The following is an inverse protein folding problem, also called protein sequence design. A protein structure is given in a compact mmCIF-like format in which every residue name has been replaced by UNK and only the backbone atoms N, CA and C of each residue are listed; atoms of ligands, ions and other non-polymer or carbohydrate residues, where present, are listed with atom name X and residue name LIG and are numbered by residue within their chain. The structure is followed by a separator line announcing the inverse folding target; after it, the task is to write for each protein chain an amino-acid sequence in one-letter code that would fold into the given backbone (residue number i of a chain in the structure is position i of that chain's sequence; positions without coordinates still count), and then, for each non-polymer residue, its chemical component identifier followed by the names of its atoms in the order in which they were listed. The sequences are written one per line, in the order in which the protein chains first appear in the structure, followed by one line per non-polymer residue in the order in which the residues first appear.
data_IF_072143973300
#
_entry.id   IF_072143973300
#
_cell.length_a   1.000
_cell.length_b   1.000
_cell.length_c   1.000
_cell.angle_alpha   90.00
_cell.angle_beta   90.00
_cell.angle_gamma   90.00
#
_symmetry.space_group_name_H-M   'P 1'
#
loop_
_entity.id
_entity.type
_entity.pdbx_description
1 polymer ?
2 non-polymer ?
3 water ?
#
# COMPACT_ATOMS: atom_id res chain seq x y z
N UNK A 1 -9.42 -20.69 -0.65
CA UNK A 1 -9.43 -19.26 -0.29
C UNK A 1 -9.35 -19.64 1.19
N UNK A 2 -8.11 -19.73 1.66
CA UNK A 2 -7.80 -20.07 3.05
C UNK A 2 -8.68 -19.22 3.98
N UNK A 3 -8.73 -19.67 5.22
CA UNK A 3 -9.50 -19.00 6.28
C UNK A 3 -8.60 -17.91 6.85
N UNK A 4 -7.32 -18.06 6.56
CA UNK A 4 -6.28 -17.12 7.00
C UNK A 4 -5.30 -16.81 5.87
N UNK A 5 -5.03 -15.52 5.73
CA UNK A 5 -4.11 -15.00 4.71
C UNK A 5 -3.10 -13.96 5.21
N UNK A 6 -1.89 -14.46 5.46
CA UNK A 6 -0.77 -13.64 5.93
C UNK A 6 0.35 -13.85 4.91
N UNK A 7 0.80 -12.73 4.36
CA UNK A 7 1.87 -12.71 3.36
C UNK A 7 3.24 -12.45 4.00
N UNK A 8 3.17 -12.05 5.26
CA UNK A 8 4.37 -11.76 6.08
C UNK A 8 5.17 -13.05 6.18
N UNK A 9 4.53 -14.04 6.78
CA UNK A 9 5.11 -15.38 6.97
C UNK A 9 5.16 -16.13 5.64
N UNK A 10 4.86 -15.39 4.58
CA UNK A 10 4.86 -15.91 3.21
C UNK A 10 6.09 -15.41 2.45
N UNK A 11 6.78 -14.48 3.09
CA UNK A 11 8.00 -13.87 2.55
C UNK A 11 7.70 -12.94 1.37
N UNK A 12 6.66 -12.14 1.57
CA UNK A 12 6.20 -11.16 0.58
C UNK A 12 6.35 -9.67 0.90
N UNK A 13 6.31 -9.39 2.19
CA UNK A 13 6.44 -8.02 2.72
C UNK A 13 7.74 -7.96 3.52
N UNK A 14 8.39 -6.81 3.41
CA UNK A 14 9.65 -6.53 4.11
C UNK A 14 9.29 -5.68 5.33
N UNK A 15 10.32 -5.35 6.08
CA UNK A 15 10.19 -4.53 7.29
C UNK A 15 9.31 -3.31 6.99
N UNK A 16 8.88 -2.67 8.06
CA UNK A 16 8.03 -1.48 8.00
C UNK A 16 8.87 -0.21 7.84
N UNK A 17 8.22 0.80 7.28
CA UNK A 17 8.83 2.12 7.04
C UNK A 17 7.90 3.28 7.38
N UNK A 18 8.48 4.47 7.34
CA UNK A 18 7.77 5.72 7.61
C UNK A 18 8.02 6.75 6.50
N UNK A 19 6.94 7.41 6.12
CA UNK A 19 6.95 8.44 5.08
C UNK A 19 7.50 9.73 5.69
N UNK A 20 7.35 9.82 7.00
CA UNK A 20 7.82 10.96 7.79
C UNK A 20 6.84 12.12 7.56
N UNK A 21 7.39 13.32 7.69
CA UNK A 21 6.64 14.57 7.49
C UNK A 21 6.40 14.83 6.00
N UNK A 22 6.24 13.73 5.28
CA UNK A 22 5.99 13.75 3.83
C UNK A 22 4.66 13.04 3.58
N UNK A 23 3.76 13.78 2.95
CA UNK A 23 2.42 13.29 2.59
C UNK A 23 2.66 12.51 1.30
N UNK A 24 3.17 11.30 1.49
CA UNK A 24 3.47 10.37 0.40
C UNK A 24 3.12 8.88 0.48
N UNK A 25 1.82 8.72 1.35
CA UNK A 25 1.04 7.47 1.65
C UNK A 25 0.94 6.55 0.36
N UNK A 26 0.94 7.19 -0.73
CA UNK A 26 0.52 6.63 -2.02
C UNK A 26 1.62 5.83 -2.72
N UNK A 27 2.80 6.42 -2.70
CA UNK A 27 4.00 5.82 -3.30
C UNK A 27 4.55 4.63 -2.51
N UNK A 28 4.30 4.68 -1.22
CA UNK A 28 4.72 3.64 -0.27
C UNK A 28 3.81 2.42 -0.41
N UNK A 29 2.52 2.72 -0.48
CA UNK A 29 1.46 1.71 -0.62
C UNK A 29 1.76 0.89 -1.88
N UNK A 30 2.11 1.62 -2.93
CA UNK A 30 2.45 1.04 -4.24
C UNK A 30 3.64 0.09 -4.26
N UNK A 31 4.75 0.60 -3.76
CA UNK A 31 6.01 -0.15 -3.68
C UNK A 31 5.82 -1.53 -3.03
N UNK A 32 4.85 -1.57 -2.14
CA UNK A 32 4.49 -2.79 -1.41
C UNK A 32 3.64 -3.70 -2.30
N UNK A 33 2.79 -3.05 -3.09
CA UNK A 33 1.89 -3.73 -4.03
C UNK A 33 2.74 -4.46 -5.07
N UNK A 34 3.41 -3.66 -5.88
CA UNK A 34 4.29 -4.15 -6.95
C UNK A 34 5.20 -5.21 -6.32
N UNK A 35 5.85 -4.79 -5.25
CA UNK A 35 6.77 -5.64 -4.48
C UNK A 35 6.25 -7.07 -4.31
N UNK A 36 5.10 -7.15 -3.65
CA UNK A 36 4.41 -8.42 -3.39
C UNK A 36 4.35 -9.35 -4.60
N UNK A 37 3.73 -8.84 -5.65
CA UNK A 37 3.58 -9.55 -6.93
C UNK A 37 4.92 -9.99 -7.50
N UNK A 38 5.88 -9.07 -7.41
CA UNK A 38 7.25 -9.29 -7.89
C UNK A 38 7.94 -10.50 -7.26
N UNK A 39 7.54 -10.78 -6.03
CA UNK A 39 8.06 -11.90 -5.25
C UNK A 39 7.22 -13.18 -5.34
N UNK A 40 5.97 -12.97 -5.75
CA UNK A 40 5.00 -14.06 -5.91
C UNK A 40 5.20 -15.07 -7.04
N UNK A 41 5.94 -14.62 -8.04
CA UNK A 41 6.27 -15.44 -9.22
C UNK A 41 7.75 -15.80 -9.32
N UNK A 42 8.56 -14.75 -9.33
CA UNK A 42 10.03 -14.87 -9.41
C UNK A 42 10.69 -15.57 -8.23
N UNK A 43 10.12 -15.32 -7.06
CA UNK A 43 10.59 -15.90 -5.79
C UNK A 43 11.77 -15.06 -5.29
N UNK A 44 11.68 -13.77 -5.57
CA UNK A 44 12.69 -12.79 -5.16
C UNK A 44 12.04 -11.56 -4.52
N UNK A 45 12.23 -11.47 -3.21
CA UNK A 45 11.70 -10.37 -2.40
C UNK A 45 12.61 -9.14 -2.52
N UNK A 46 11.97 -8.02 -2.83
CA UNK A 46 12.65 -6.73 -2.98
C UNK A 46 12.03 -5.46 -2.40
N UNK A 47 12.92 -4.53 -2.08
CA UNK A 47 12.55 -3.22 -1.52
C UNK A 47 12.86 -2.19 -2.60
N UNK A 48 11.79 -1.67 -3.18
CA UNK A 48 11.86 -0.65 -4.23
C UNK A 48 11.69 0.74 -3.62
N UNK A 49 12.19 1.72 -4.36
CA UNK A 49 12.12 3.14 -3.96
C UNK A 49 10.79 3.84 -4.20
N UNK A 50 10.32 4.48 -3.14
CA UNK A 50 9.06 5.24 -3.15
C UNK A 50 9.45 6.68 -3.47
N UNK A 51 10.65 7.03 -3.03
CA UNK A 51 11.22 8.36 -3.24
C UNK A 51 11.17 8.70 -4.74
N UNK A 52 11.55 7.70 -5.52
CA UNK A 52 11.57 7.80 -6.99
C UNK A 52 10.17 8.14 -7.51
N UNK A 53 9.21 7.40 -7.00
CA UNK A 53 7.79 7.56 -7.35
C UNK A 53 7.31 8.99 -7.08
N UNK A 54 7.89 9.57 -6.04
CA UNK A 54 7.58 10.94 -5.62
C UNK A 54 8.12 11.98 -6.59
N UNK A 55 9.42 11.88 -6.83
CA UNK A 55 10.14 12.78 -7.74
C UNK A 55 9.82 12.66 -9.23
N UNK A 56 9.34 11.48 -9.59
CA UNK A 56 8.96 11.15 -10.97
C UNK A 56 7.50 11.39 -11.38
N UNK A 57 6.62 11.04 -10.46
CA UNK A 57 5.17 11.19 -10.63
C UNK A 57 4.79 12.65 -10.38
N UNK A 58 4.57 13.35 -11.49
CA UNK A 58 4.18 14.77 -11.48
C UNK A 58 2.66 14.86 -11.50
N UNK A 59 2.05 13.72 -11.83
CA UNK A 59 0.59 13.58 -11.90
C UNK A 59 0.08 13.60 -10.46
N UNK A 60 0.93 13.11 -9.57
CA UNK A 60 0.64 13.04 -8.14
C UNK A 60 1.31 14.33 -7.66
N UNK A 61 0.97 14.69 -6.43
CA UNK A 61 1.51 15.89 -5.78
C UNK A 61 2.46 15.54 -4.64
N UNK A 62 3.41 14.67 -4.98
CA UNK A 62 4.44 14.20 -4.05
C UNK A 62 4.25 14.27 -2.53
N UNK A 63 5.11 15.07 -1.92
CA UNK A 63 5.10 15.29 -0.46
C UNK A 63 3.83 16.01 0.00
N UNK A 64 2.71 15.38 -0.31
CA UNK A 64 1.38 15.88 0.05
C UNK A 64 0.28 15.74 -1.00
N UNK A 65 -0.07 14.49 -1.26
CA UNK A 65 -1.10 14.13 -2.24
C UNK A 65 -0.56 13.24 -3.35
N UNK A 66 -1.41 12.31 -3.77
CA UNK A 66 -1.09 11.35 -4.83
C UNK A 66 -2.16 10.29 -5.10
N UNK A 67 -1.85 9.45 -6.07
CA UNK A 67 -2.72 8.34 -6.49
C UNK A 67 -1.95 7.03 -6.60
N UNK A 68 -2.15 6.20 -5.59
CA UNK A 68 -1.52 4.87 -5.50
C UNK A 68 -1.66 4.16 -6.84
N UNK A 69 -2.64 4.62 -7.60
CA UNK A 69 -2.95 4.09 -8.94
C UNK A 69 -2.28 4.93 -10.02
N UNK A 70 -1.86 6.11 -9.74
CA UNK A 70 -0.59 6.53 -10.77
C UNK A 70 0.74 5.80 -10.68
N UNK A 71 1.23 5.71 -9.45
CA UNK A 71 2.49 5.03 -9.13
C UNK A 71 2.67 3.71 -9.89
N UNK A 72 1.75 2.80 -9.61
CA UNK A 72 1.72 1.47 -10.23
C UNK A 72 1.79 1.59 -11.75
N UNK A 73 0.80 2.30 -12.28
CA UNK A 73 0.67 2.55 -13.72
C UNK A 73 2.05 2.98 -14.23
N UNK A 74 2.61 3.95 -13.53
CA UNK A 74 3.93 4.51 -13.84
C UNK A 74 4.95 3.38 -14.06
N UNK A 75 5.13 2.60 -13.01
CA UNK A 75 6.05 1.46 -13.01
C UNK A 75 5.89 0.58 -14.25
N UNK A 76 4.67 0.07 -14.40
CA UNK A 76 4.30 -0.79 -15.53
C UNK A 76 4.75 -0.16 -16.85
N UNK A 77 4.48 1.13 -16.95
CA UNK A 77 4.83 1.93 -18.13
C UNK A 77 6.35 2.06 -18.30
N UNK A 78 6.97 2.57 -17.24
CA UNK A 78 8.42 2.77 -17.18
C UNK A 78 9.09 1.64 -16.39
N UNK A 79 9.05 1.81 -15.07
CA UNK A 79 9.62 0.84 -14.13
C UNK A 79 9.79 1.49 -12.75
N UNK A 80 10.68 0.88 -11.97
CA UNK A 80 11.01 1.34 -10.62
C UNK A 80 12.30 0.69 -10.13
N UNK A 81 13.07 1.50 -9.41
CA UNK A 81 14.36 1.08 -8.84
C UNK A 81 14.27 0.52 -7.42
N UNK A 82 15.41 0.05 -6.95
CA UNK A 82 15.56 -0.53 -5.60
C UNK A 82 15.45 0.69 -4.69
N UNK A 83 15.37 0.40 -3.40
CA UNK A 83 15.27 1.42 -2.35
C UNK A 83 16.68 1.66 -1.80
N UNK A 84 17.65 1.25 -2.60
CA UNK A 84 19.07 1.39 -2.28
C UNK A 84 19.66 2.35 -3.31
N UNK A 85 19.23 2.15 -4.55
CA UNK A 85 19.65 2.96 -5.70
C UNK A 85 18.67 4.12 -5.84
N UNK A 86 17.88 4.30 -4.80
CA UNK A 86 16.87 5.36 -4.73
C UNK A 86 16.13 5.42 -3.39
N UNK A 87 16.91 5.27 -2.33
CA UNK A 87 16.41 5.31 -0.95
C UNK A 87 15.47 6.51 -0.79
N UNK A 88 14.63 6.40 0.23
CA UNK A 88 13.66 7.44 0.58
C UNK A 88 14.38 8.49 1.43
N UNK A 89 14.05 9.74 1.14
CA UNK A 89 14.62 10.90 1.84
C UNK A 89 13.50 11.65 2.57
N UNK A 90 12.37 11.73 1.89
CA UNK A 90 11.16 12.39 2.40
C UNK A 90 10.68 13.68 1.73
N UNK A 91 11.51 14.15 0.81
CA UNK A 91 11.24 15.37 0.04
C UNK A 91 11.23 15.10 -1.47
N UNK A 92 10.17 15.57 -2.10
CA UNK A 92 9.97 15.43 -3.54
C UNK A 92 11.05 16.27 -4.22
N UNK A 93 11.55 15.72 -5.33
CA UNK A 93 12.59 16.36 -6.14
C UNK A 93 12.60 15.91 -7.61
N UNK A 94 13.71 16.23 -8.26
CA UNK A 94 13.93 15.89 -9.67
C UNK A 94 14.00 14.37 -9.87
N UNK A 95 13.35 13.94 -10.93
CA UNK A 95 13.30 12.52 -11.32
C UNK A 95 14.75 12.13 -11.57
N UNK A 96 15.12 11.00 -10.97
CA UNK A 96 16.46 10.43 -11.08
C UNK A 96 16.43 9.12 -11.87
N UNK A 97 15.21 8.64 -12.06
CA UNK A 97 14.95 7.40 -12.80
C UNK A 97 16.02 7.22 -13.88
N UNK A 98 15.86 8.01 -14.93
CA UNK A 98 16.78 8.02 -16.07
C UNK A 98 18.26 8.12 -15.71
N UNK A 99 18.55 9.12 -14.90
CA UNK A 99 19.91 9.40 -14.41
C UNK A 99 20.48 8.24 -13.60
N UNK A 100 19.58 7.59 -12.88
CA UNK A 100 19.90 6.44 -12.03
C UNK A 100 20.41 5.25 -12.85
N UNK A 101 19.90 5.18 -14.07
CA UNK A 101 20.26 4.12 -15.03
C UNK A 101 19.13 3.11 -15.24
N UNK A 102 19.54 1.95 -15.74
CA UNK A 102 18.63 0.83 -16.02
C UNK A 102 17.72 0.62 -14.81
N UNK A 103 16.48 0.26 -15.12
CA UNK A 103 15.44 0.00 -14.12
C UNK A 103 15.81 -1.39 -13.59
N UNK A 104 15.16 -1.74 -12.50
CA UNK A 104 15.35 -3.04 -11.83
C UNK A 104 14.08 -3.87 -11.76
N UNK A 105 12.97 -3.16 -11.63
CA UNK A 105 11.63 -3.76 -11.55
C UNK A 105 10.70 -2.99 -12.48
N UNK A 106 9.86 -3.75 -13.16
CA UNK A 106 8.87 -3.21 -14.11
C UNK A 106 7.77 -4.26 -14.31
N UNK A 107 6.57 -3.86 -13.93
CA UNK A 107 5.37 -4.70 -14.05
C UNK A 107 4.85 -4.78 -15.49
N UNK A 108 3.72 -5.46 -15.62
CA UNK A 108 3.05 -5.65 -16.91
C UNK A 108 1.56 -5.29 -16.96
N UNK A 109 1.23 -4.27 -16.19
CA UNK A 109 -0.14 -3.74 -16.10
C UNK A 109 -0.67 -3.47 -14.69
N UNK A 110 -1.78 -2.75 -14.66
CA UNK A 110 -2.47 -2.38 -13.42
C UNK A 110 -3.98 -2.54 -13.59
N UNK A 111 -4.59 -3.09 -12.56
CA UNK A 111 -6.04 -3.33 -12.51
C UNK A 111 -6.54 -2.90 -11.13
N UNK A 112 -7.81 -2.52 -11.11
CA UNK A 112 -8.50 -2.08 -9.89
C UNK A 112 -9.58 -3.08 -9.50
N UNK A 113 -9.77 -3.19 -8.19
CA UNK A 113 -10.77 -4.08 -7.59
C UNK A 113 -12.06 -3.27 -7.45
N UNK A 114 -13.15 -3.93 -7.80
CA UNK A 114 -14.50 -3.35 -7.74
C UNK A 114 -14.74 -2.81 -6.33
N UNK A 115 -14.78 -1.49 -6.25
CA UNK A 115 -15.01 -0.77 -4.99
C UNK A 115 -16.20 -1.40 -4.26
N UNK A 116 -16.28 -1.08 -2.98
CA UNK A 116 -17.35 -1.56 -2.10
C UNK A 116 -17.83 -3.01 -2.20
N UNK A 117 -16.88 -3.91 -1.97
CA UNK A 117 -17.11 -5.36 -2.00
C UNK A 117 -15.92 -6.02 -1.30
N UNK A 118 -16.18 -6.45 -0.08
CA UNK A 118 -15.18 -7.12 0.76
C UNK A 118 -14.77 -8.42 0.08
N UNK A 119 -15.79 -9.18 -0.29
CA UNK A 119 -15.63 -10.47 -0.97
C UNK A 119 -14.58 -10.36 -2.08
N UNK A 120 -14.66 -9.24 -2.78
CA UNK A 120 -13.74 -8.92 -3.88
C UNK A 120 -12.32 -8.52 -3.46
N UNK A 121 -12.28 -7.74 -2.40
CA UNK A 121 -11.02 -7.24 -1.82
C UNK A 121 -10.15 -8.44 -1.43
N UNK A 122 -10.73 -9.28 -0.59
CA UNK A 122 -10.08 -10.50 -0.10
C UNK A 122 -9.43 -11.35 -1.18
N UNK A 123 -10.27 -11.76 -2.12
CA UNK A 123 -9.85 -12.58 -3.27
C UNK A 123 -8.51 -12.11 -3.83
N UNK A 124 -8.50 -10.85 -4.23
CA UNK A 124 -7.31 -10.19 -4.79
C UNK A 124 -6.15 -10.17 -3.79
N UNK A 125 -6.52 -9.93 -2.54
CA UNK A 125 -5.57 -9.87 -1.42
C UNK A 125 -5.06 -11.29 -1.15
N UNK A 126 -5.80 -12.24 -1.70
CA UNK A 126 -5.48 -13.67 -1.57
C UNK A 126 -4.52 -14.12 -2.67
N UNK A 127 -4.67 -13.49 -3.82
CA UNK A 127 -3.84 -13.75 -5.00
C UNK A 127 -2.59 -12.88 -5.00
N UNK A 128 -2.67 -11.82 -4.21
CA UNK A 128 -1.58 -10.85 -4.05
C UNK A 128 -2.09 -9.59 -3.35
N UNK A 129 -1.22 -9.06 -2.50
CA UNK A 129 -1.50 -7.84 -1.73
C UNK A 129 -2.09 -6.79 -2.66
N UNK A 130 -2.64 -5.76 -2.03
CA UNK A 130 -3.25 -4.62 -2.73
C UNK A 130 -3.13 -3.30 -1.96
N UNK A 131 -3.21 -2.23 -2.73
CA UNK A 131 -3.13 -0.85 -2.21
C UNK A 131 -4.59 -0.46 -1.98
N UNK A 132 -4.85 -0.04 -0.75
CA UNK A 132 -6.18 0.41 -0.32
C UNK A 132 -6.11 1.72 0.46
N UNK A 133 -7.20 2.46 0.38
CA UNK A 133 -7.35 3.76 1.05
C UNK A 133 -8.30 3.66 2.25
N UNK A 134 -8.45 4.79 2.91
CA UNK A 134 -9.33 4.93 4.08
C UNK A 134 -9.19 6.26 4.83
N UNK A 135 -9.96 6.36 5.90
CA UNK A 135 -9.98 7.54 6.77
C UNK A 135 -8.96 7.36 7.89
N UNK A 136 -7.94 8.21 7.84
CA UNK A 136 -6.85 8.22 8.82
C UNK A 136 -6.84 9.54 9.60
N UNK A 137 -7.33 10.57 8.93
CA UNK A 137 -7.42 11.92 9.49
C UNK A 137 -8.05 11.61 10.85
N UNK A 138 -8.37 10.34 11.02
CA UNK A 138 -8.98 9.82 12.25
C UNK A 138 -8.13 10.27 13.45
N UNK A 139 -8.82 10.43 14.57
CA UNK A 139 -8.20 10.85 15.83
C UNK A 139 -8.08 9.62 16.73
N UNK A 140 -8.65 8.53 16.24
CA UNK A 140 -8.64 7.24 16.93
C UNK A 140 -7.64 6.29 16.27
N UNK A 141 -7.72 6.25 14.95
CA UNK A 141 -6.84 5.42 14.11
C UNK A 141 -5.42 5.96 14.27
N UNK A 142 -5.37 7.23 14.64
CA UNK A 142 -4.11 7.95 14.86
C UNK A 142 -3.43 7.51 16.16
N UNK A 143 -4.28 7.14 17.11
CA UNK A 143 -3.84 6.67 18.43
C UNK A 143 -3.69 5.16 18.65
N UNK A 144 -4.24 4.42 17.70
CA UNK A 144 -4.21 2.95 17.70
C UNK A 144 -2.79 2.48 18.02
N UNK A 145 -2.69 1.78 19.14
CA UNK A 145 -1.43 1.22 19.63
C UNK A 145 -1.69 -0.27 19.87
N UNK A 146 -2.43 -0.84 18.93
CA UNK A 146 -2.79 -2.27 18.95
C UNK A 146 -4.27 -2.51 19.26
N UNK A 147 -4.85 -3.39 18.46
CA UNK A 147 -6.26 -3.78 18.58
C UNK A 147 -7.00 -3.99 17.26
N UNK A 148 -8.31 -4.11 17.39
CA UNK A 148 -9.22 -4.31 16.25
C UNK A 148 -10.07 -3.04 16.19
N UNK A 149 -9.72 -2.20 15.23
CA UNK A 149 -10.41 -0.93 14.99
C UNK A 149 -11.81 -1.13 14.39
N UNK A 150 -12.78 -0.54 15.08
CA UNK A 150 -14.19 -0.60 14.68
C UNK A 150 -14.65 0.85 14.52
N UNK A 151 -13.95 1.73 15.23
CA UNK A 151 -14.21 3.17 15.21
C UNK A 151 -13.85 3.81 16.55
N UNK A 152 -14.54 4.81 16.74
CA UNK A 152 -15.32 5.35 15.55
C UNK A 152 -14.41 5.95 14.48
N UNK A 153 -14.98 6.09 13.29
CA UNK A 153 -14.29 6.65 12.12
C UNK A 153 -15.36 6.97 11.08
N UNK A 154 -14.91 7.65 10.03
CA UNK A 154 -15.77 8.06 8.90
C UNK A 154 -15.62 7.50 7.48
N UNK A 155 -16.33 8.14 6.56
CA UNK A 155 -16.32 7.78 5.14
C UNK A 155 -15.59 8.78 4.23
N UNK A 156 -14.77 9.60 4.88
CA UNK A 156 -13.96 10.63 4.20
C UNK A 156 -12.55 10.09 3.99
N UNK A 157 -12.43 9.27 2.95
CA UNK A 157 -11.15 8.65 2.56
C UNK A 157 -10.12 9.72 2.21
N UNK A 158 -8.90 9.48 2.69
CA UNK A 158 -7.76 10.38 2.47
C UNK A 158 -6.32 10.00 2.81
N UNK A 159 -6.13 8.71 3.03
CA UNK A 159 -4.83 8.12 3.37
C UNK A 159 -4.82 6.73 2.73
N UNK A 160 -3.67 6.42 2.13
CA UNK A 160 -3.44 5.13 1.46
C UNK A 160 -2.46 4.28 2.27
N UNK A 161 -2.78 3.00 2.35
CA UNK A 161 -1.97 2.00 3.08
C UNK A 161 -2.02 0.72 2.24
N UNK A 162 -1.75 -0.39 2.92
CA UNK A 162 -1.75 -1.73 2.32
C UNK A 162 -2.27 -2.88 3.18
N UNK A 163 -2.99 -3.78 2.51
CA UNK A 163 -3.58 -4.97 3.13
C UNK A 163 -2.60 -6.11 2.81
N UNK A 164 -2.18 -6.78 3.88
CA UNK A 164 -1.25 -7.92 3.80
C UNK A 164 -1.76 -9.11 4.61
N UNK A 165 -3.06 -9.33 4.49
CA UNK A 165 -3.76 -10.44 5.17
C UNK A 165 -5.12 -10.10 5.79
N UNK A 166 -5.87 -11.16 6.06
CA UNK A 166 -7.21 -11.08 6.66
C UNK A 166 -7.53 -12.39 7.39
N UNK A 167 -8.54 -12.30 8.24
CA UNK A 167 -9.02 -13.44 9.04
C UNK A 167 -10.55 -13.46 8.90
N UNK A 168 -11.13 -14.50 9.48
CA UNK A 168 -12.59 -14.70 9.48
C UNK A 168 -13.28 -13.39 9.88
N UNK A 169 -12.55 -12.60 10.66
CA UNK A 169 -13.01 -11.29 11.14
C UNK A 169 -12.23 -9.97 11.17
N UNK A 170 -10.92 -10.11 11.04
CA UNK A 170 -9.99 -8.97 11.02
C UNK A 170 -9.19 -8.91 9.71
N UNK A 171 -9.06 -7.69 9.22
CA UNK A 171 -8.32 -7.40 7.98
C UNK A 171 -7.02 -6.75 8.46
N UNK A 172 -5.92 -7.24 7.90
CA UNK A 172 -4.57 -6.76 8.21
C UNK A 172 -4.07 -5.68 7.24
N UNK A 173 -3.62 -4.58 7.84
CA UNK A 173 -3.08 -3.43 7.10
C UNK A 173 -1.71 -2.88 7.50
N UNK A 174 -0.89 -2.67 6.49
CA UNK A 174 0.47 -2.14 6.65
C UNK A 174 0.36 -0.63 6.48
N UNK A 175 0.74 0.07 7.54
CA UNK A 175 0.72 1.54 7.59
C UNK A 175 2.08 2.14 7.23
N UNK A 176 2.02 3.31 6.60
CA UNK A 176 3.20 4.06 6.17
C UNK A 176 3.82 4.97 7.24
N UNK A 177 3.52 4.63 8.48
CA UNK A 177 4.02 5.36 9.66
C UNK A 177 5.07 4.39 10.22
N UNK A 178 5.73 4.85 11.27
CA UNK A 178 6.77 4.08 11.97
C UNK A 178 6.13 2.87 12.65
N UNK A 179 7.00 2.00 13.15
CA UNK A 179 6.61 0.77 13.86
C UNK A 179 6.27 1.19 15.29
N UNK A 180 6.06 2.49 15.44
CA UNK A 180 5.71 3.11 16.73
C UNK A 180 4.23 3.49 16.66
N UNK A 181 3.50 2.73 15.86
CA UNK A 181 2.06 2.91 15.65
C UNK A 181 1.37 1.55 15.52
N UNK A 182 0.13 1.52 15.99
CA UNK A 182 -0.72 0.31 15.96
C UNK A 182 0.05 -0.81 16.66
N UNK A 183 0.12 -1.94 15.97
CA UNK A 183 0.81 -3.14 16.46
C UNK A 183 2.09 -3.40 15.65
N UNK A 184 3.08 -2.55 15.90
CA UNK A 184 4.39 -2.62 15.24
C UNK A 184 4.38 -2.18 13.78
N UNK A 185 3.56 -1.16 13.53
CA UNK A 185 3.41 -0.56 12.19
C UNK A 185 2.23 -1.25 11.49
N UNK A 186 1.67 -2.23 12.20
CA UNK A 186 0.53 -3.01 11.72
C UNK A 186 -0.74 -2.66 12.51
N UNK A 187 -1.86 -2.80 11.82
CA UNK A 187 -3.19 -2.53 12.39
C UNK A 187 -4.24 -3.47 11.79
N UNK A 188 -5.05 -4.02 12.69
CA UNK A 188 -6.14 -4.95 12.33
C UNK A 188 -7.48 -4.22 12.48
N UNK A 189 -8.19 -4.16 11.36
CA UNK A 189 -9.51 -3.51 11.28
C UNK A 189 -10.41 -4.75 11.18
N UNK A 190 -11.68 -4.52 11.49
CA UNK A 190 -12.72 -5.55 11.45
C UNK A 190 -13.56 -5.54 10.17
N UNK A 191 -13.79 -6.75 9.66
CA UNK A 191 -14.58 -6.97 8.44
C UNK A 191 -15.87 -7.67 8.88
N UNK A 192 -16.75 -7.86 7.91
CA UNK A 192 -18.05 -8.52 8.10
C UNK A 192 -18.80 -7.79 9.22
N UNK A 193 -19.52 -6.75 8.80
CA UNK A 193 -20.33 -5.92 9.70
C UNK A 193 -21.57 -5.38 8.98
N UNK A 194 -21.44 -5.31 7.66
CA UNK A 194 -22.51 -4.84 6.77
C UNK A 194 -22.07 -3.56 6.05
N UNK A 195 -21.24 -2.80 6.76
CA UNK A 195 -20.68 -1.54 6.26
C UNK A 195 -20.03 -1.80 4.90
N UNK A 196 -20.80 -1.52 3.86
CA UNK A 196 -20.37 -1.69 2.47
C UNK A 196 -19.11 -0.87 2.19
N UNK A 197 -19.22 0.41 2.51
CA UNK A 197 -18.12 1.38 2.33
C UNK A 197 -16.92 0.72 3.01
N UNK A 198 -17.19 0.16 4.18
CA UNK A 198 -16.18 -0.53 5.00
C UNK A 198 -15.74 0.56 5.97
N UNK A 199 -15.58 0.15 7.22
CA UNK A 199 -15.15 1.03 8.32
C UNK A 199 -13.92 1.81 7.85
N UNK A 200 -14.00 3.12 8.01
CA UNK A 200 -12.93 4.06 7.63
C UNK A 200 -12.80 4.23 6.12
N UNK A 201 -13.78 3.66 5.42
CA UNK A 201 -13.86 3.72 3.95
C UNK A 201 -12.71 2.96 3.28
N UNK A 202 -12.41 1.80 3.86
CA UNK A 202 -11.36 0.90 3.37
C UNK A 202 -11.72 0.11 2.10
N UNK A 203 -12.97 0.29 1.69
CA UNK A 203 -13.52 -0.36 0.49
C UNK A 203 -13.84 0.54 -0.70
N UNK A 204 -13.42 1.79 -0.58
CA UNK A 204 -13.62 2.82 -1.61
C UNK A 204 -12.97 2.54 -2.97
N UNK A 205 -11.64 2.57 -2.96
CA UNK A 205 -10.82 2.32 -4.15
C UNK A 205 -9.46 1.66 -3.92
N UNK A 206 -9.38 0.40 -4.36
CA UNK A 206 -8.17 -0.42 -4.25
C UNK A 206 -7.54 -0.84 -5.58
N UNK A 207 -6.26 -1.15 -5.50
CA UNK A 207 -5.46 -1.60 -6.66
C UNK A 207 -4.21 -2.47 -6.80
N UNK A 208 -3.88 -2.75 -8.06
CA UNK A 208 -2.71 -3.55 -8.43
C UNK A 208 -2.20 -3.90 -9.83
N UNK A 209 -0.89 -3.77 -9.98
CA UNK A 209 -0.19 -4.07 -11.24
C UNK A 209 -0.68 -5.41 -11.78
N UNK A 210 0.17 -6.00 -12.62
CA UNK A 210 -0.10 -7.30 -13.25
C UNK A 210 1.34 -7.77 -13.48
N UNK A 211 1.48 -9.08 -13.59
CA UNK A 211 2.78 -9.74 -13.82
C UNK A 211 2.55 -11.09 -14.52
N UNK A 212 3.40 -11.35 -15.50
CA UNK A 212 3.37 -12.59 -16.29
C UNK A 212 4.45 -13.55 -15.79
X LIG B 1 -0.55 11.16 6.49
X LIG B 1 -1.95 10.60 6.83
X LIG B 1 0.39 10.11 5.96
X LIG B 1 0.24 11.76 8.07
X LIG B 1 1.64 12.04 8.03
X LIG B 1 2.24 12.47 9.24
X LIG B 1 1.47 12.51 10.39
X LIG B 1 0.12 12.24 10.41
X LIG B 1 -0.50 11.77 9.25
X LIG B 1 2.18 13.07 11.77
X LIG B 1 -0.70 12.31 5.76
X LIG B 1 -1.21 12.34 4.40
X LIG B 1 -0.55 11.36 3.46
X LIG B 1 0.50 11.39 3.04
X LIG B 1 -1.19 13.80 4.08
X LIG B 1 -2.17 14.25 2.80
X LIG B 1 -2.22 15.62 2.87
X LIG B 1 -3.21 16.06 1.68
X LIG B 1 -3.54 17.28 1.91
X LIG B 1 -1.45 10.20 3.20
#
# INVERSE_FOLDING_TARGET
IPEYVDWRQKGAVTPVKNQGSCGSCWAFSAVVTIEGIIKIRTGNLNQYSEQELLDCDRRSYGCNGGYPWSALQLVAQYGIHYRNTYPYEGVQRYCRSREKGPYAAKTDGVRQVQPYNQGALLYSIANQPVSVVLQAAGKDFQLYRGGIFVGPCGNKVDHAVAAVGYGPNYILIKNSWGTGWGENGYIRIKRGTGNSYGVCGLYTSSFYPVKN
TCK S O1S O2S C1 C2 C3 C4 C5 C6 C7 N CA C O CB CG CD CE NZ CM
#
